data_IF_799757248981
#
_entry.id   IF_799757248981
#
_cell.length_a   1.000
_cell.length_b   1.000
_cell.length_c   1.000
_cell.angle_alpha   90.00
_cell.angle_beta   90.00
_cell.angle_gamma   90.00
#
_symmetry.space_group_name_H-M   'P 1'
#
loop_
_entity.id
_entity.type
_entity.pdbx_description
1 polymer ?
#
# COMPACT_ATOMS: atom_id res chain seq x y z
N UNK A 1 -84.75 -1.64 43.14
CA UNK A 1 -83.90 -1.17 44.13
C UNK A 1 -82.89 -0.55 43.36
N UNK A 2 -83.33 0.75 43.01
CA UNK A 2 -82.48 2.14 42.92
C UNK A 2 -81.15 1.78 43.90
N UNK A 3 -79.78 2.64 43.29
CA UNK A 3 -78.95 3.44 43.82
C UNK A 3 -78.21 4.27 42.61
N UNK A 4 -78.36 5.29 42.31
CA UNK A 4 -77.38 6.24 41.66
C UNK A 4 -76.00 6.69 42.95
N UNK A 5 -74.91 6.18 42.06
CA UNK A 5 -73.28 7.11 42.36
C UNK A 5 -73.27 7.56 41.69
N UNK A 6 -73.14 9.26 41.70
CA UNK A 6 -72.44 10.24 41.04
C UNK A 6 -71.07 9.98 41.21
N UNK A 7 -70.74 10.36 39.61
CA UNK A 7 -69.39 10.37 39.43
C UNK A 7 -69.00 12.07 39.08
N UNK A 8 -68.04 11.87 39.66
CA UNK A 8 -67.63 13.53 39.89
C UNK A 8 -65.83 13.26 39.27
N UNK A 9 -66.14 14.22 38.10
CA UNK A 9 -64.95 14.29 37.20
C UNK A 9 -63.99 15.11 37.71
N UNK A 10 -62.52 14.77 38.26
CA UNK A 10 -61.90 15.56 38.42
C UNK A 10 -60.79 15.68 37.18
N UNK A 11 -60.85 16.48 36.80
CA UNK A 11 -59.99 17.29 35.84
C UNK A 11 -58.56 17.54 36.13
N UNK A 12 -57.77 16.77 35.59
CA UNK A 12 -56.25 16.79 36.30
C UNK A 12 -56.19 17.29 35.47
N UNK A 13 -55.07 18.41 34.48
CA UNK A 13 -54.65 19.04 33.45
C UNK A 13 -53.11 18.45 33.67
N UNK A 14 -52.70 17.50 32.93
CA UNK A 14 -51.42 17.71 33.27
C UNK A 14 -50.75 17.57 31.81
N UNK A 15 -50.53 19.26 31.94
CA UNK A 15 -49.47 19.58 31.08
C UNK A 15 -47.81 18.87 30.82
N UNK A 16 -48.18 17.61 30.05
CA UNK A 16 -46.73 17.33 29.73
C UNK A 16 -45.74 18.02 28.47
N UNK A 17 -45.03 19.06 29.19
CA UNK A 17 -44.12 19.61 28.43
C UNK A 17 -43.49 18.86 27.57
N UNK A 18 -43.78 18.33 26.12
CA UNK A 18 -42.88 17.73 25.60
C UNK A 18 -41.75 18.62 24.95
N UNK A 19 -40.69 18.17 26.24
CA UNK A 19 -39.44 18.44 25.94
C UNK A 19 -38.79 17.86 24.70
N UNK A 20 -38.67 18.31 23.23
CA UNK A 20 -38.31 17.65 22.08
C UNK A 20 -36.76 17.64 22.64
N UNK A 21 -36.18 16.36 23.77
CA UNK A 21 -34.63 16.28 23.15
C UNK A 21 -34.46 15.48 21.54
N UNK A 22 -34.05 17.06 20.96
CA UNK A 22 -33.57 16.88 19.73
C UNK A 22 -32.03 16.36 19.80
N UNK A 23 -32.26 14.71 19.28
CA UNK A 23 -30.99 14.11 19.53
C UNK A 23 -30.34 14.99 18.46
N UNK A 24 -29.28 15.77 18.36
CA UNK A 24 -28.27 15.87 17.22
C UNK A 24 -27.51 14.57 16.72
N UNK A 25 -28.08 14.42 15.64
CA UNK A 25 -27.92 13.04 15.10
C UNK A 25 -26.47 13.53 15.08
N UNK A 26 -24.66 12.67 15.32
CA UNK A 26 -23.81 12.86 15.03
C UNK A 26 -23.86 13.22 13.38
N UNK A 27 -23.38 14.66 12.41
CA UNK A 27 -23.50 14.56 11.53
C UNK A 27 -22.33 13.41 11.26
N UNK A 28 -22.28 12.87 10.37
CA UNK A 28 -21.90 11.47 9.83
C UNK A 28 -20.76 12.34 8.44
N UNK A 29 -19.98 13.08 8.79
CA UNK A 29 -18.58 13.21 8.08
C UNK A 29 -17.98 12.18 7.79
N UNK A 30 -17.87 11.34 6.43
CA UNK A 30 -17.43 10.42 6.28
C UNK A 30 -16.39 11.17 6.15
N UNK A 31 -15.56 10.94 6.85
CA UNK A 31 -13.67 11.07 6.99
C UNK A 31 -13.87 9.71 6.20
N UNK A 32 -13.32 10.25 4.77
CA UNK A 32 -12.74 9.41 3.87
C UNK A 32 -11.66 8.74 4.73
N UNK A 33 -11.89 7.25 4.68
CA UNK A 33 -10.89 6.73 4.96
C UNK A 33 -9.77 6.45 4.16
N UNK A 34 -9.91 7.27 3.41
CA UNK A 34 -8.53 7.53 2.23
C UNK A 34 -7.13 7.73 3.50
N UNK A 35 -6.14 6.90 3.15
CA UNK A 35 -4.81 7.19 3.71
C UNK A 35 -4.09 8.84 3.09
N UNK A 36 -4.20 10.02 4.01
CA UNK A 36 -3.49 10.76 3.03
C UNK A 36 -2.34 10.90 2.85
N UNK A 37 -1.51 11.79 1.70
CA UNK A 37 -0.69 11.69 0.99
C UNK A 37 0.38 12.24 1.99
N UNK A 38 1.43 12.00 2.28
CA UNK A 38 2.74 12.54 2.96
C UNK A 38 2.88 13.77 2.88
N UNK A 39 3.05 14.65 3.76
CA UNK A 39 3.36 15.83 3.57
C UNK A 39 4.84 16.19 2.96
N UNK A 40 5.54 15.79 3.99
CA UNK A 40 6.91 15.58 3.49
C UNK A 40 7.93 14.77 3.02
N UNK A 41 8.80 14.88 2.61
CA UNK A 41 9.73 13.72 2.11
C UNK A 41 10.31 12.85 3.07
N UNK A 42 10.61 13.21 4.16
CA UNK A 42 10.76 12.11 5.19
C UNK A 42 10.09 11.21 5.63
N UNK A 43 8.71 11.83 5.28
CA UNK A 43 7.32 11.11 5.70
C UNK A 43 6.93 10.12 4.51
N UNK A 44 7.27 10.15 3.47
CA UNK A 44 7.13 9.66 2.25
C UNK A 44 8.31 8.86 2.02
N UNK A 45 9.63 8.80 2.60
CA UNK A 45 10.58 7.80 2.60
C UNK A 45 10.44 6.98 3.65
N UNK A 46 9.52 7.42 4.55
CA UNK A 46 9.17 6.33 5.76
C UNK A 46 8.21 5.59 5.35
N UNK A 47 7.49 5.80 4.56
CA UNK A 47 6.22 5.16 4.35
C UNK A 47 6.86 4.01 2.88
N UNK A 48 7.60 4.83 2.26
CA UNK A 48 8.25 4.03 1.03
C UNK A 48 9.07 2.58 1.43
N UNK A 49 9.56 3.38 3.01
CA UNK A 49 11.01 1.51 3.36
C UNK A 49 9.83 0.64 3.95
N UNK A 50 9.21 1.39 4.63
CA UNK A 50 8.02 0.21 5.39
C UNK A 50 7.50 -0.78 4.47
N UNK A 51 7.04 -0.32 3.75
CA UNK A 51 6.27 -1.15 2.48
C UNK A 51 7.54 -1.28 1.80
N UNK A 52 8.38 -1.20 1.45
CA UNK A 52 9.91 -2.14 0.53
C UNK A 52 9.79 -3.34 1.51
N UNK A 53 10.66 -2.95 2.72
CA UNK A 53 10.60 -3.94 3.78
C UNK A 53 9.67 -5.27 3.99
N UNK A 54 8.51 -4.41 4.16
CA UNK A 54 7.37 -5.43 4.13
C UNK A 54 7.65 -6.48 3.15
N UNK A 55 7.15 -5.90 1.50
CA UNK A 55 7.18 -6.71 0.82
C UNK A 55 7.84 -7.23 0.21
N UNK A 56 9.56 -6.92 1.00
CA UNK A 56 10.83 -7.91 0.25
C UNK A 56 10.51 -9.32 1.21
N UNK A 57 10.46 -9.09 2.20
CA UNK A 57 10.42 -10.05 3.72
C UNK A 57 9.48 -10.76 3.12
N UNK A 58 8.46 -10.79 3.09
CA UNK A 58 7.09 -11.31 2.47
C UNK A 58 7.58 -11.91 1.58
N UNK A 59 8.35 -11.79 0.11
CA UNK A 59 8.40 -12.35 -1.02
C UNK A 59 9.61 -13.61 -0.51
N UNK A 60 10.77 -13.43 0.19
CA UNK A 60 11.53 -14.10 0.64
C UNK A 60 10.93 -14.76 1.39
N UNK A 61 10.12 -14.84 2.26
CA UNK A 61 9.64 -15.87 3.22
C UNK A 61 8.93 -16.93 2.66
N UNK A 62 8.00 -16.20 1.75
CA UNK A 62 6.50 -16.87 0.57
C UNK A 62 7.44 -17.96 -0.26
N UNK A 63 8.53 -16.88 -0.98
CA UNK A 63 9.14 -18.12 -2.10
C UNK A 63 10.22 -18.95 -1.05
N UNK A 64 10.51 -19.03 -0.04
CA UNK A 64 11.07 -20.40 0.45
C UNK A 64 11.01 -21.07 1.05
N UNK A 65 9.06 -20.89 1.73
CA UNK A 65 8.15 -21.67 2.46
C UNK A 65 7.03 -22.44 1.43
N UNK A 66 6.92 -21.95 0.35
CA UNK A 66 5.92 -22.64 -0.33
C UNK A 66 5.90 -22.06 -1.63
N UNK A 67 7.23 -22.13 -2.39
CA UNK A 67 7.38 -22.14 -3.15
C UNK A 67 8.08 -23.27 -4.01
N UNK A 68 7.42 -24.09 -4.91
CA UNK A 68 7.92 -25.79 -5.27
C UNK A 68 7.94 -25.16 -7.03
N UNK A 69 9.11 -25.62 -7.32
CA UNK A 69 9.45 -25.56 -8.96
C UNK A 69 8.33 -26.37 -9.35
N UNK A 70 7.51 -25.63 -11.03
CA UNK A 70 7.06 -26.50 -11.67
C UNK A 70 5.64 -26.76 -10.79
N UNK A 71 5.33 -26.21 -10.18
CA UNK A 71 4.18 -26.22 -8.67
C UNK A 71 3.58 -24.70 -8.39
N UNK A 72 2.22 -24.36 -8.79
CA UNK A 72 1.48 -23.24 -8.29
C UNK A 72 2.43 -22.03 -8.79
N UNK A 73 1.82 -20.44 -8.50
CA UNK A 73 2.19 -19.11 -9.13
C UNK A 73 3.05 -18.88 -8.54
N UNK A 74 4.35 -18.53 -9.18
CA UNK A 74 5.38 -17.53 -9.04
C UNK A 74 5.12 -16.25 -8.10
N UNK A 75 5.50 -16.52 -6.57
CA UNK A 75 5.00 -15.32 -5.70
C UNK A 75 5.39 -13.68 -6.20
N UNK A 76 6.71 -13.48 -7.13
CA UNK A 76 6.55 -11.94 -7.59
C UNK A 76 4.73 -12.12 -8.52
N UNK A 77 5.07 -13.10 -9.15
CA UNK A 77 3.82 -12.46 -9.70
C UNK A 77 2.05 -12.10 -8.90
N UNK A 78 1.77 -13.17 -7.83
CA UNK A 78 0.98 -13.46 -7.14
C UNK A 78 0.79 -11.99 -6.47
N UNK A 79 1.91 -11.14 -5.86
CA UNK A 79 1.94 -10.13 -5.39
C UNK A 79 1.95 -8.82 -6.38
N UNK A 80 1.61 -9.05 -7.50
CA UNK A 80 1.69 -7.98 -9.22
C UNK A 80 0.11 -7.60 -8.72
N UNK A 81 -1.16 -8.64 -8.34
CA UNK A 81 -2.28 -7.92 -7.86
C UNK A 81 -2.61 -7.13 -6.63
N UNK A 82 -2.02 -7.54 -5.61
CA UNK A 82 -1.45 -6.42 -4.65
C UNK A 82 -1.19 -5.21 -4.83
N UNK A 83 -0.06 -5.04 -5.78
CA UNK A 83 0.13 -3.86 -6.29
C UNK A 83 -0.83 -3.06 -7.28
N UNK A 84 -1.44 -3.88 -7.95
CA UNK A 84 -2.75 -3.39 -8.69
C UNK A 84 -4.01 -2.50 -7.88
N UNK A 85 -4.05 -3.28 -6.29
CA UNK A 85 -5.19 -2.76 -5.16
C UNK A 85 -4.55 -1.63 -4.88
N UNK A 86 -3.19 -1.62 -4.27
CA UNK A 86 -2.49 -0.45 -3.82
C UNK A 86 -2.80 0.90 -4.46
N UNK A 87 -2.34 0.53 -6.13
CA UNK A 87 -2.54 1.43 -7.44
C UNK A 87 -3.91 2.01 -6.67
N UNK A 88 -5.08 1.52 -7.37
CA UNK A 88 -6.54 1.65 -7.05
C UNK A 88 -6.99 2.79 -5.77
N UNK A 89 -6.64 1.82 -5.06
CA UNK A 89 -7.31 2.25 -3.08
C UNK A 89 -6.25 3.38 -2.75
N UNK A 90 -5.04 3.59 -2.92
CA UNK A 90 -4.22 4.54 -2.08
C UNK A 90 -3.28 5.26 -3.35
N UNK A 91 -3.32 5.26 -4.53
CA UNK A 91 -2.52 5.54 -5.41
C UNK A 91 -1.00 5.72 -5.58
N UNK A 92 -0.88 4.48 -5.03
CA UNK A 92 0.35 4.12 -4.16
C UNK A 92 1.19 3.09 -5.47
N UNK A 93 2.08 3.21 -6.40
CA UNK A 93 2.02 2.39 -7.51
C UNK A 93 3.44 1.54 -7.40
N UNK A 94 3.87 0.26 -7.68
CA UNK A 94 4.46 -0.57 -7.02
C UNK A 94 4.78 -1.27 -8.42
N UNK A 95 6.25 -1.16 -8.63
CA UNK A 95 6.59 -2.07 -9.90
C UNK A 95 8.09 -2.51 -9.68
N UNK A 96 8.30 -3.83 -10.33
CA UNK A 96 9.04 -4.88 -9.74
C UNK A 96 10.21 -4.16 -10.76
N UNK A 97 11.62 -4.01 -10.91
CA UNK A 97 12.62 -3.45 -11.77
C UNK A 97 13.99 -4.49 -12.01
N UNK A 98 13.86 -4.98 -13.23
CA UNK A 98 15.21 -5.29 -13.22
C UNK A 98 16.41 -4.50 -13.22
N UNK A 99 17.48 -5.46 -12.82
CA UNK A 99 19.14 -5.01 -12.26
C UNK A 99 19.90 -5.31 -12.78
N UNK A 100 20.38 -6.95 -12.03
CA UNK A 100 21.00 -7.59 -12.71
C UNK A 100 20.59 -9.33 -12.86
N UNK A 101 19.65 -8.95 -13.98
CA UNK A 101 18.54 -10.21 -14.16
C UNK A 101 18.32 -10.59 -15.60
N UNK A 102 17.85 -11.23 -15.96
CA UNK A 102 17.71 -11.70 -17.56
C UNK A 102 16.25 -11.29 -17.17
N UNK A 103 16.17 -10.36 -18.32
CA UNK A 103 14.58 -9.63 -18.89
C UNK A 103 13.26 -11.06 -18.42
N UNK A 104 12.71 -11.51 -17.26
CA UNK A 104 11.56 -12.65 -17.30
C UNK A 104 10.36 -12.04 -18.25
N UNK A 105 10.31 -10.89 -17.47
CA UNK A 105 8.78 -10.24 -18.02
C UNK A 105 9.49 -8.50 -18.36
N UNK A 106 8.91 -8.08 -19.53
CA UNK A 106 9.55 -6.82 -20.36
C UNK A 106 8.87 -5.69 -19.06
N UNK A 107 7.62 -5.52 -18.64
CA UNK A 107 7.11 -4.91 -17.83
C UNK A 107 7.58 -4.50 -16.61
N UNK A 108 8.86 -5.39 -16.27
CA UNK A 108 9.89 -5.23 -15.28
C UNK A 108 10.97 -4.32 -16.04
N UNK A 109 11.39 -4.19 -17.13
CA UNK A 109 11.99 -3.34 -17.53
C UNK A 109 12.21 -1.62 -16.92
N UNK A 110 13.56 -0.95 -17.14
CA UNK A 110 13.56 0.40 -16.64
C UNK A 110 13.19 1.40 -18.05
N UNK A 111 12.08 1.84 -17.92
CA UNK A 111 11.44 2.77 -19.03
C UNK A 111 11.89 4.22 -19.27
N UNK A 112 11.74 5.19 -18.27
CA UNK A 112 11.89 6.49 -17.80
C UNK A 112 13.02 6.64 -17.00
N UNK A 113 13.53 7.58 -17.10
CA UNK A 113 14.69 8.39 -16.69
C UNK A 113 15.46 8.06 -15.56
N UNK A 114 14.30 8.07 -14.36
CA UNK A 114 14.28 7.75 -12.98
C UNK A 114 14.73 6.18 -12.70
N UNK A 115 13.99 5.58 -13.59
CA UNK A 115 13.88 4.04 -13.67
C UNK A 115 15.14 3.73 -14.27
N UNK A 116 15.64 4.21 -14.84
CA UNK A 116 17.30 4.07 -15.51
C UNK A 116 18.12 4.01 -14.59
N UNK A 117 18.12 5.19 -13.86
CA UNK A 117 19.01 5.86 -13.23
C UNK A 117 18.95 5.08 -11.38
N UNK A 118 17.92 4.66 -11.49
CA UNK A 118 17.61 3.85 -9.88
C UNK A 118 18.34 2.13 -10.11
N UNK A 119 18.47 1.88 -11.46
CA UNK A 119 19.11 0.62 -11.96
C UNK A 119 20.70 1.17 -11.85
N UNK A 120 20.89 1.77 -12.31
CA UNK A 120 22.50 2.39 -12.19
C UNK A 120 23.18 2.46 -10.71
N UNK A 121 22.11 3.16 -9.87
CA UNK A 121 22.63 2.88 -8.68
C UNK A 121 22.30 2.00 -7.59
N UNK A 122 21.27 1.16 -8.13
CA UNK A 122 21.15 -0.12 -7.12
C UNK A 122 22.47 -1.40 -7.90
N UNK A 123 22.70 -1.38 -8.64
CA UNK A 123 24.00 -2.68 -9.13
C UNK A 123 25.22 -1.49 -8.90
N UNK A 124 25.35 -0.51 -8.41
CA UNK A 124 26.22 0.32 -7.60
C UNK A 124 26.19 -0.39 -6.32
N UNK A 125 25.07 -0.83 -6.08
CA UNK A 125 25.24 -0.80 -4.14
C UNK A 125 24.69 -0.14 -3.17
N UNK A 126 24.05 0.81 -3.78
CA UNK A 126 23.14 2.09 -3.34
C UNK A 126 21.95 1.34 -2.38
N UNK A 127 22.02 1.86 -1.62
CA UNK A 127 20.69 1.60 -0.31
C UNK A 127 19.26 1.71 -0.77
N UNK A 128 19.22 2.51 -2.05
CA UNK A 128 17.84 3.09 -2.16
C UNK A 128 18.52 3.88 -3.43
N UNK A 129 17.27 4.31 -4.23
CA UNK A 129 17.59 5.89 -5.18
C UNK A 129 15.97 6.04 -4.93
N UNK A 130 16.27 8.07 -5.07
CA UNK A 130 14.98 8.11 -4.59
C UNK A 130 14.92 9.88 -5.34
N UNK A 131 13.98 10.06 -5.71
CA UNK A 131 13.37 11.17 -6.45
C UNK A 131 11.81 11.77 -6.05
N UNK A 132 11.69 13.87 -6.29
CA UNK A 132 10.61 14.22 -6.20
C UNK A 132 10.13 14.64 -7.74
N UNK A 133 9.19 14.14 -7.89
CA UNK A 133 9.01 14.55 -9.95
C UNK A 133 7.86 15.14 -9.56
N UNK A 134 7.58 16.82 -9.65
CA UNK A 134 6.61 17.64 -9.04
C UNK A 134 5.59 16.93 -8.15
N UNK A 135 4.49 16.54 -7.90
CA UNK A 135 3.80 16.13 -6.89
C UNK A 135 4.19 14.46 -6.03
N UNK A 136 4.72 13.85 -7.33
CA UNK A 136 4.90 12.44 -6.59
C UNK A 136 6.63 12.34 -6.30
N UNK A 137 6.29 11.33 -5.26
CA UNK A 137 7.71 11.06 -4.39
C UNK A 137 7.47 9.76 -5.08
N UNK A 138 9.04 9.44 -6.15
CA UNK A 138 9.40 7.74 -6.31
C UNK A 138 10.62 7.13 -5.29
N UNK A 139 10.90 6.19 -5.10
CA UNK A 139 11.64 5.71 -4.41
C UNK A 139 12.05 4.27 -5.17
N UNK A 140 13.14 3.82 -5.21
CA UNK A 140 13.49 2.46 -5.65
C UNK A 140 14.62 1.69 -4.46
N UNK A 141 14.17 0.38 -3.79
CA UNK A 141 15.12 -0.07 -2.91
C UNK A 141 15.61 -1.32 -3.37
N UNK A 142 16.56 -2.13 -3.38
CA UNK A 142 17.13 -3.39 -3.77
C UNK A 142 16.37 -4.86 -3.39
N UNK A 143 16.00 -5.83 -4.30
CA UNK A 143 15.85 -6.82 -3.79
C UNK A 143 16.79 -8.17 -4.38
N UNK A 144 17.13 -8.47 -3.17
CA UNK A 144 18.16 -9.58 -3.23
C UNK A 144 17.76 -10.72 -3.74
N UNK A 145 18.42 -11.38 -4.53
CA UNK A 145 18.05 -12.75 -4.84
C UNK A 145 19.10 -13.60 -4.99
N UNK A 146 18.81 -14.55 -3.92
CA UNK A 146 19.68 -15.18 -3.58
C UNK A 146 19.92 -16.90 -4.24
N UNK A 147 21.00 -17.59 -4.24
CA UNK A 147 21.07 -18.49 -5.18
C UNK A 147 19.67 -19.57 -5.22
N UNK A 148 18.64 -19.67 -4.47
CA UNK A 148 17.39 -19.78 -5.16
C UNK A 148 16.96 -19.57 -6.27
N UNK A 149 16.96 -18.38 -6.42
CA UNK A 149 16.54 -17.25 -7.15
C UNK A 149 16.80 -17.06 -8.80
N UNK A 150 18.19 -17.45 -8.60
CA UNK A 150 18.97 -17.51 -9.80
C UNK A 150 18.35 -18.45 -10.93
N UNK A 151 17.91 -19.62 -10.58
CA UNK A 151 17.35 -20.57 -11.68
C UNK A 151 16.59 -20.18 -12.87
N UNK A 152 15.37 -18.79 -12.26
CA UNK A 152 14.81 -18.48 -13.05
C UNK A 152 15.20 -17.15 -13.49
N UNK A 153 16.10 -16.42 -12.58
CA UNK A 153 16.12 -14.72 -13.20
C UNK A 153 17.56 -14.53 -13.77
N UNK A 154 18.66 -15.62 -13.97
CA UNK A 154 19.70 -15.53 -14.16
C UNK A 154 20.14 -16.76 -14.82
N UNK A 155 19.62 -17.31 -16.43
CA UNK A 155 19.38 -18.53 -16.84
C UNK A 155 21.31 -19.22 -17.08
N UNK A 156 21.35 -18.02 -17.67
CA UNK A 156 23.25 -18.21 -18.09
C UNK A 156 23.95 -18.20 -17.09
N UNK A 157 23.91 -17.98 -15.69
CA UNK A 157 25.05 -17.74 -14.81
C UNK A 157 26.71 -18.56 -14.30
N UNK A 158 27.03 -17.76 -14.44
CA UNK A 158 28.64 -18.52 -14.02
C UNK A 158 28.75 -19.16 -12.65
N UNK A 159 28.16 -18.55 -11.82
CA UNK A 159 28.18 -18.58 -10.36
C UNK A 159 27.55 -18.20 -9.34
N UNK A 160 26.91 -18.55 -8.56
CA UNK A 160 25.95 -18.59 -7.71
C UNK A 160 26.00 -17.33 -6.39
N UNK A 161 26.53 -16.32 -6.96
CA UNK A 161 26.33 -15.16 -6.02
C UNK A 161 25.20 -14.24 -6.14
N UNK A 162 25.02 -13.82 -5.02
CA UNK A 162 24.14 -12.96 -5.16
C UNK A 162 23.43 -11.57 -5.86
N UNK A 163 22.33 -11.43 -6.61
CA UNK A 163 22.10 -10.79 -7.64
C UNK A 163 21.42 -9.49 -6.99
N UNK A 164 20.94 -8.71 -7.82
CA UNK A 164 20.17 -7.29 -7.46
C UNK A 164 18.93 -7.46 -8.36
N UNK A 165 17.90 -7.33 -7.97
CA UNK A 165 16.63 -6.64 -8.80
C UNK A 165 16.19 -5.31 -7.83
N UNK A 166 15.19 -4.52 -8.50
CA UNK A 166 14.70 -3.83 -7.70
C UNK A 166 13.00 -3.75 -7.64
N UNK A 167 12.37 -2.82 -6.50
CA UNK A 167 11.39 -2.77 -6.68
C UNK A 167 11.57 -1.32 -5.74
N UNK A 168 10.26 -0.81 -7.28
CA UNK A 168 9.84 0.81 -7.69
C UNK A 168 8.55 1.29 -6.52
N UNK A 169 8.65 1.96 -5.61
CA UNK A 169 7.59 2.55 -5.14
C UNK A 169 7.28 4.22 -5.52
N UNK A 170 6.28 4.28 -6.18
CA UNK A 170 5.43 5.59 -6.50
C UNK A 170 4.33 5.99 -5.32
N UNK A 171 4.46 7.05 -4.93
CA UNK A 171 3.26 7.87 -3.96
C UNK A 171 2.93 9.37 -4.45
N UNK A 172 1.89 10.10 -4.40
CA UNK A 172 1.42 11.38 -4.01
C UNK A 172 2.22 11.95 -2.78
N UNK A 173 2.73 13.15 -3.22
CA UNK A 173 3.09 13.87 -1.86
C UNK A 173 2.93 15.20 -1.88
N UNK A 174 2.16 15.94 -1.48
CA UNK A 174 1.14 17.02 -0.61
C UNK A 174 2.47 17.60 -0.30
N UNK A 175 3.73 18.30 -0.54
CA UNK A 175 4.56 19.51 0.05
C UNK A 175 3.72 20.72 -0.10
N UNK A 176 4.17 21.48 1.41
CA UNK A 176 3.16 22.82 1.66
C UNK A 176 3.43 23.59 0.58
N UNK A 177 2.43 24.38 0.32
CA UNK A 177 3.23 25.69 -0.90
C UNK A 177 3.95 26.36 0.03
N UNK A 178 5.25 26.96 -0.58
CA UNK A 178 5.99 28.31 0.28
C UNK A 178 5.17 29.09 0.20
#
# INVERSE_FOLDING_TARGET
MKYKLFAFLLVVGCALSLLELRADAPSSTTESDAIPAPTSIAEARARARLLHESIHGTLQIVHRDFFVEDKGSIPSASLEDMFEELAKSYQVELKWLVVETDIVNVDHEAVDDFEKAAVVALKAGEPRFEAVEGERYRFAGPIRLASQCLKCHVQHRRDTADRTAGLLISMPLNLPKP
#
